data_IF_137229213660
#
_entry.id   IF_137229213660
#
_cell.length_a   1.000
_cell.length_b   1.000
_cell.length_c   1.000
_cell.angle_alpha   90.00
_cell.angle_beta   90.00
_cell.angle_gamma   90.00
#
_symmetry.space_group_name_H-M   'P 1'
#
loop_
_entity.id
_entity.type
_entity.pdbx_description
1 polymer ?
#
# COMPACT_ATOMS: atom_id res chain seq x y z
N UNK A 1 -27.41 -43.70 3.17
CA UNK A 1 -28.05 -42.50 3.62
C UNK A 1 -27.93 -41.06 2.22
N UNK A 2 -28.73 -41.29 1.77
CA UNK A 2 -28.82 -40.04 0.23
C UNK A 2 -30.06 -38.84 0.17
N UNK A 3 -30.39 -39.21 1.60
CA UNK A 3 -31.87 -38.54 1.86
C UNK A 3 -31.36 -37.37 2.41
N UNK A 4 -30.49 -36.45 2.81
CA UNK A 4 -30.22 -35.53 3.50
C UNK A 4 -30.44 -33.96 2.56
N UNK A 5 -29.37 -34.38 1.27
CA UNK A 5 -29.28 -33.21 0.52
C UNK A 5 -30.42 -32.63 -0.49
N UNK A 6 -31.64 -33.40 -0.51
CA UNK A 6 -32.55 -33.07 -1.02
C UNK A 6 -33.70 -32.27 -0.34
N UNK A 7 -33.55 -32.24 1.31
CA UNK A 7 -34.79 -31.37 2.42
C UNK A 7 -33.90 -30.30 2.51
N UNK A 8 -32.65 -30.03 2.41
CA UNK A 8 -32.04 -28.55 2.52
C UNK A 8 -31.96 -27.24 1.17
N UNK A 9 -32.32 -28.31 -0.03
CA UNK A 9 -32.29 -27.11 -1.29
C UNK A 9 -33.11 -26.02 -0.51
N UNK A 10 -32.76 -24.82 -0.86
CA UNK A 10 -33.40 -23.70 -0.71
C UNK A 10 -34.96 -23.92 -1.47
N UNK A 11 -35.77 -23.60 -0.83
CA UNK A 11 -37.27 -23.66 -1.29
C UNK A 11 -37.79 -22.56 -1.92
N UNK A 12 -37.09 -21.53 -1.73
CA UNK A 12 -37.36 -20.27 -2.44
C UNK A 12 -36.86 -20.08 -3.83
N UNK A 13 -35.76 -20.85 -4.63
CA UNK A 13 -35.73 -20.64 -5.59
C UNK A 13 -36.62 -20.16 -6.77
N UNK A 14 -37.20 -19.32 -7.54
CA UNK A 14 -38.07 -18.77 -8.28
C UNK A 14 -37.04 -19.68 -9.04
N UNK A 15 -38.09 -20.59 -9.47
CA UNK A 15 -38.12 -21.52 -11.09
C UNK A 15 -39.15 -21.35 -11.58
N UNK A 16 -39.05 -21.34 -12.85
CA UNK A 16 -40.41 -21.40 -13.62
C UNK A 16 -40.90 -22.48 -13.55
N UNK A 17 -41.92 -22.75 -12.66
CA UNK A 17 -42.92 -23.92 -12.52
C UNK A 17 -43.79 -24.03 -13.92
N UNK A 18 -43.32 -24.65 -15.14
CA UNK A 18 -43.04 -24.66 -15.63
C UNK A 18 -43.74 -24.39 -17.22
N UNK A 19 -42.88 -24.93 -18.47
CA UNK A 19 -43.72 -25.83 -19.02
C UNK A 19 -44.00 -26.52 -20.10
N UNK A 20 -43.19 -27.75 -19.74
CA UNK A 20 -43.27 -28.95 -20.87
C UNK A 20 -44.44 -29.45 -21.59
N UNK A 21 -45.64 -28.57 -21.42
CA UNK A 21 -47.12 -28.99 -21.77
C UNK A 21 -46.78 -28.43 -23.38
N UNK A 22 -46.23 -28.04 -24.09
CA UNK A 22 -46.26 -28.15 -25.60
C UNK A 22 -45.60 -29.80 -25.85
N UNK A 23 -47.05 -30.53 -25.84
CA UNK A 23 -46.69 -31.68 -26.14
C UNK A 23 -45.35 -32.19 -27.05
N UNK A 24 -44.09 -33.12 -26.71
CA UNK A 24 -42.99 -33.07 -26.96
C UNK A 24 -41.55 -32.44 -26.75
N UNK A 25 -41.58 -31.62 -25.52
CA UNK A 25 -39.97 -31.74 -25.02
C UNK A 25 -39.07 -32.41 -24.46
N UNK A 26 -38.31 -33.05 -25.12
CA UNK A 26 -36.92 -33.86 -24.62
C UNK A 26 -35.36 -33.69 -24.28
N UNK A 27 -35.61 -31.99 -23.93
CA UNK A 27 -34.37 -31.31 -24.15
C UNK A 27 -33.33 -31.04 -22.29
N UNK A 28 -32.56 -30.46 -22.51
CA UNK A 28 -32.16 -30.07 -21.61
C UNK A 28 -32.26 -29.25 -20.61
N UNK A 29 -32.55 -29.05 -19.11
CA UNK A 29 -32.86 -27.86 -18.56
C UNK A 29 -32.58 -26.25 -19.04
N UNK A 30 -33.70 -25.76 -19.02
CA UNK A 30 -33.53 -24.47 -19.40
C UNK A 30 -32.77 -23.40 -18.64
N UNK A 31 -31.73 -22.41 -19.23
CA UNK A 31 -31.11 -21.52 -18.59
C UNK A 31 -32.13 -21.09 -17.26
N UNK A 32 -31.33 -20.72 -15.73
CA UNK A 32 -32.19 -20.07 -14.88
C UNK A 32 -32.39 -18.57 -14.93
N UNK A 33 -33.97 -17.94 -14.97
CA UNK A 33 -33.91 -16.69 -15.00
C UNK A 33 -32.79 -15.96 -14.04
N UNK A 34 -32.23 -15.16 -14.42
CA UNK A 34 -31.00 -14.68 -13.56
C UNK A 34 -32.22 -13.68 -12.38
N UNK A 35 -32.14 -14.10 -11.26
CA UNK A 35 -33.22 -13.22 -10.44
C UNK A 35 -32.61 -11.27 -10.75
N UNK A 36 -32.98 -10.70 -11.50
CA UNK A 36 -33.17 -9.31 -11.60
C UNK A 36 -33.57 -8.38 -10.38
N UNK A 37 -32.53 -8.76 -9.56
CA UNK A 37 -32.94 -7.79 -8.09
C UNK A 37 -31.74 -8.50 -7.02
N UNK A 38 -30.84 -7.72 -6.61
CA UNK A 38 -29.89 -7.85 -5.31
C UNK A 38 -30.72 -8.14 -4.26
N UNK A 39 -30.58 -10.11 -3.84
CA UNK A 39 -31.28 -10.29 -2.59
C UNK A 39 -31.37 -9.12 -1.87
N UNK A 40 -32.24 -9.24 -1.09
CA UNK A 40 -32.86 -8.34 0.34
C UNK A 40 -32.20 -9.22 1.32
N UNK A 41 -31.17 -8.73 1.53
CA UNK A 41 -30.02 -9.19 2.58
C UNK A 41 -30.59 -8.26 3.88
N UNK A 42 -31.04 -8.73 5.08
CA UNK A 42 -30.61 -8.21 6.36
C UNK A 42 -29.24 -7.57 6.78
N UNK A 43 -29.64 -6.37 6.85
CA UNK A 43 -28.04 -5.72 7.58
C UNK A 43 -27.80 -6.03 8.45
N UNK A 44 -26.67 -6.43 8.84
CA UNK A 44 -26.21 -7.28 9.73
C UNK A 44 -26.15 -5.89 11.20
N UNK A 45 -26.45 -6.03 12.60
CA UNK A 45 -26.09 -4.66 13.36
C UNK A 45 -24.79 -4.44 13.37
N UNK A 46 -23.50 -5.18 13.20
CA UNK A 46 -22.49 -4.96 13.27
C UNK A 46 -21.73 -4.29 12.25
N UNK A 47 -22.39 -4.60 11.16
CA UNK A 47 -21.99 -3.60 9.57
C UNK A 47 -22.18 -1.97 9.81
N UNK A 48 -23.65 -1.81 10.61
CA UNK A 48 -24.11 -0.55 11.64
C UNK A 48 -23.02 0.01 12.10
N UNK A 49 -22.63 -0.84 13.56
CA UNK A 49 -21.51 -0.56 14.57
C UNK A 49 -20.43 0.05 13.64
N UNK A 50 -20.23 -0.42 12.46
CA UNK A 50 -18.93 -0.35 12.17
C UNK A 50 -18.81 0.79 10.89
N UNK A 51 -20.25 1.23 10.45
CA UNK A 51 -20.13 2.56 9.62
C UNK A 51 -20.05 3.79 10.67
N UNK A 52 -21.41 3.46 11.75
CA UNK A 52 -21.32 4.91 12.73
C UNK A 52 -19.54 4.99 13.08
N UNK A 53 -19.22 4.15 13.14
CA UNK A 53 -17.06 4.40 13.94
C UNK A 53 -16.84 5.15 12.67
N UNK A 54 -16.78 4.91 11.61
CA UNK A 54 -15.96 5.23 10.60
C UNK A 54 -16.64 6.50 10.22
N UNK A 55 -17.78 7.14 10.21
CA UNK A 55 -18.46 8.13 10.15
C UNK A 55 -18.04 9.30 11.14
N UNK A 56 -18.12 8.92 12.54
CA UNK A 56 -17.69 9.67 13.69
C UNK A 56 -15.89 10.17 13.38
N UNK A 57 -15.37 8.65 12.91
CA UNK A 57 -13.77 9.34 12.62
C UNK A 57 -13.74 10.75 11.02
N UNK A 58 -14.10 10.14 10.30
CA UNK A 58 -14.74 10.97 9.13
C UNK A 58 -14.98 12.52 9.50
N UNK A 59 -16.07 12.56 10.13
CA UNK A 59 -16.33 13.84 10.98
C UNK A 59 -15.30 14.61 11.84
N UNK A 60 -14.52 13.76 12.11
CA UNK A 60 -12.93 14.18 13.31
C UNK A 60 -12.38 15.40 12.71
N UNK A 61 -11.83 14.18 11.09
CA UNK A 61 -10.78 14.51 10.11
C UNK A 61 -11.34 16.00 9.58
N UNK A 62 -12.36 15.99 9.02
CA UNK A 62 -13.11 17.08 8.49
C UNK A 62 -13.49 18.52 9.75
N UNK A 63 -13.56 18.09 10.50
CA UNK A 63 -13.48 18.69 11.68
C UNK A 63 -11.94 19.81 11.60
N UNK A 64 -11.02 18.73 11.71
CA UNK A 64 -9.64 19.30 11.51
C UNK A 64 -9.29 19.93 10.25
N UNK A 65 -9.70 19.58 9.11
CA UNK A 65 -9.17 20.65 7.93
C UNK A 65 -10.14 21.50 7.87
N UNK A 66 -11.56 21.71 8.39
CA UNK A 66 -11.94 23.08 8.26
C UNK A 66 -11.49 23.84 8.87
N UNK A 67 -10.36 24.09 10.31
CA UNK A 67 -9.63 24.90 10.30
C UNK A 67 -8.40 24.31 10.37
N UNK A 68 -7.95 25.56 8.97
CA UNK A 68 -6.34 25.72 8.56
C UNK A 68 -5.81 26.38 9.82
N UNK A 69 -4.42 26.45 9.84
CA UNK A 69 -3.89 26.90 11.01
C UNK A 69 -2.95 28.50 10.05
N UNK A 70 -2.96 28.59 8.95
CA UNK A 70 -2.51 29.44 7.90
C UNK A 70 -3.35 29.63 6.56
N UNK A 71 -3.31 30.90 6.19
CA UNK A 71 -4.95 31.26 5.24
C UNK A 71 -3.62 31.28 4.17
N UNK A 72 -4.63 31.26 3.00
CA UNK A 72 -4.16 31.38 1.77
C UNK A 72 -2.87 32.28 1.25
N UNK A 73 -3.34 33.88 2.11
CA UNK A 73 -2.47 34.75 1.58
C UNK A 73 -1.07 34.68 2.69
N UNK A 74 -1.16 33.97 3.87
CA UNK A 74 -0.08 33.71 4.75
C UNK A 74 1.13 32.86 3.80
N UNK A 75 0.54 31.75 3.25
CA UNK A 75 1.13 30.63 2.50
C UNK A 75 1.71 31.26 1.09
N UNK A 76 1.07 31.89 0.95
CA UNK A 76 1.98 33.03 -0.71
C UNK A 76 3.34 33.11 -0.81
N UNK A 77 3.99 33.97 0.13
CA UNK A 77 4.88 33.99 0.29
C UNK A 77 6.14 32.76 0.14
N UNK A 78 6.16 32.04 1.49
CA UNK A 78 6.71 30.61 0.97
C UNK A 78 6.48 29.76 -0.26
N UNK A 79 5.00 29.57 -0.71
CA UNK A 79 5.08 29.11 -1.90
C UNK A 79 6.41 29.71 -3.35
N UNK A 80 5.74 31.21 -3.06
CA UNK A 80 6.67 31.87 -3.76
C UNK A 80 8.15 31.84 -3.84
N UNK A 81 8.72 31.47 -2.56
CA UNK A 81 9.90 31.27 -1.96
C UNK A 81 10.30 29.61 -2.52
N UNK A 82 9.64 28.96 -1.83
CA UNK A 82 10.00 27.07 -2.23
C UNK A 82 9.13 26.44 -3.32
N UNK A 83 8.60 27.02 -4.27
CA UNK A 83 7.54 26.46 -5.31
C UNK A 83 6.49 25.89 -4.30
N UNK A 84 5.67 25.35 -5.23
CA UNK A 84 4.44 24.41 -5.06
C UNK A 84 4.78 23.05 -4.73
N UNK A 85 4.20 22.18 -3.31
CA UNK A 85 4.02 20.92 -2.93
C UNK A 85 4.61 20.10 -4.14
N UNK A 86 4.03 20.33 -5.37
CA UNK A 86 4.35 18.91 -6.52
C UNK A 86 5.97 19.22 -6.95
N UNK A 87 6.47 20.71 -7.03
CA UNK A 87 7.86 21.11 -7.22
C UNK A 87 8.59 20.76 -5.99
N UNK A 88 8.13 20.61 -4.86
CA UNK A 88 8.75 20.48 -3.73
C UNK A 88 9.26 18.55 -3.85
N UNK A 89 8.24 18.27 -3.73
CA UNK A 89 7.96 16.95 -3.84
C UNK A 89 9.14 16.40 -5.03
N UNK A 90 9.15 16.98 -6.58
CA UNK A 90 9.64 16.82 -7.61
C UNK A 90 11.41 17.48 -7.39
N UNK A 91 11.98 17.94 -7.06
CA UNK A 91 12.93 18.72 -6.23
C UNK A 91 13.55 17.89 -5.53
N UNK A 92 12.92 17.28 -3.97
CA UNK A 92 13.57 16.12 -3.24
C UNK A 92 13.73 15.15 -3.93
N UNK A 93 12.97 14.37 -4.99
CA UNK A 93 13.04 13.13 -5.29
C UNK A 93 14.05 13.32 -6.70
N UNK A 94 14.61 14.94 -7.05
CA UNK A 94 15.63 14.95 -7.75
C UNK A 94 17.49 14.85 -7.06
N UNK A 95 16.88 15.43 -5.79
CA UNK A 95 17.58 16.19 -4.80
C UNK A 95 18.51 14.05 -3.43
N UNK A 96 17.28 13.62 -3.81
CA UNK A 96 17.50 12.39 -3.47
C UNK A 96 18.07 11.57 -4.58
N UNK A 97 17.44 11.72 -5.97
CA UNK A 97 18.41 10.78 -7.08
C UNK A 97 19.99 11.32 -7.31
N UNK A 98 20.32 12.47 -6.82
CA UNK A 98 21.15 13.27 -6.71
C UNK A 98 22.11 12.78 -5.61
N UNK A 99 21.64 12.25 -4.39
CA UNK A 99 22.38 11.77 -3.37
C UNK A 99 22.21 10.65 -3.51
N UNK A 100 21.24 9.67 -4.18
CA UNK A 100 21.69 8.33 -4.38
C UNK A 100 22.88 8.56 -5.80
N UNK A 101 23.86 8.12 -5.21
CA UNK A 101 24.92 8.12 -6.61
C UNK A 101 24.63 6.56 -7.31
N UNK A 102 25.32 6.87 -8.33
CA UNK A 102 25.34 5.69 -9.53
C UNK A 102 25.71 4.34 -8.42
N UNK A 103 24.75 4.07 -7.81
CA UNK A 103 25.56 2.59 -7.19
C UNK A 103 25.43 2.86 -6.08
N UNK A 104 24.24 2.63 -4.62
CA UNK A 104 23.93 2.77 -3.35
C UNK A 104 25.33 2.20 -2.51
N UNK A 105 25.98 2.67 -1.39
CA UNK A 105 27.32 2.25 -0.42
C UNK A 105 26.60 0.87 -0.07
N UNK A 106 27.10 -0.13 -0.76
CA UNK A 106 26.97 -1.44 0.30
C UNK A 106 27.54 -1.48 1.51
N UNK A 107 26.93 -2.03 2.45
CA UNK A 107 27.34 -2.94 3.77
C UNK A 107 28.82 -2.33 3.96
N UNK A 108 29.47 -1.20 5.11
CA UNK A 108 30.19 -0.54 5.02
C UNK A 108 30.09 -1.00 6.67
N UNK A 109 31.79 -1.95 7.09
CA UNK A 109 31.89 -2.45 8.47
C UNK A 109 32.26 -0.94 8.84
N UNK A 110 32.04 -0.75 10.53
CA UNK A 110 32.47 0.17 11.20
C UNK A 110 33.44 0.73 11.61
N UNK A 111 34.51 0.08 10.51
CA UNK A 111 35.94 0.90 10.19
C UNK A 111 35.63 1.65 9.03
N UNK A 112 34.77 1.88 8.48
CA UNK A 112 34.47 2.54 6.94
C UNK A 112 35.14 1.70 5.78
N UNK A 113 35.65 0.40 6.19
CA UNK A 113 36.07 -0.27 4.58
C UNK A 113 34.76 -0.94 4.33
N UNK A 114 34.84 -1.85 2.73
CA UNK A 114 33.74 -1.84 2.46
C UNK A 114 33.75 -3.68 1.98
N UNK A 115 32.81 -4.60 2.44
CA UNK A 115 32.88 -5.98 2.51
C UNK A 115 33.34 -6.48 1.09
N UNK A 116 34.47 -6.73 1.04
CA UNK A 116 35.23 -7.06 -0.59
C UNK A 116 34.50 -8.27 -1.17
N UNK A 117 33.45 -9.36 -0.99
CA UNK A 117 32.97 -9.37 -2.56
C UNK A 117 31.54 -9.25 -2.91
N UNK A 118 31.08 -8.17 -2.22
CA UNK A 118 29.63 -7.00 -2.34
C UNK A 118 30.30 -5.13 -2.48
N UNK A 119 31.57 -5.26 -2.87
CA UNK A 119 32.13 -3.84 -2.74
C UNK A 119 32.47 -2.87 -3.95
N UNK A 120 31.81 -2.25 -4.22
CA UNK A 120 31.76 -1.54 -5.84
C UNK A 120 32.85 -0.38 -5.26
N UNK A 121 34.31 -0.76 -5.36
CA UNK A 121 35.73 0.00 -5.44
C UNK A 121 35.46 1.36 -5.80
N UNK A 122 35.01 1.75 -6.61
CA UNK A 122 34.81 2.87 -7.78
C UNK A 122 34.14 4.27 -6.77
N UNK A 123 33.36 3.61 -6.12
CA UNK A 123 32.63 5.32 -4.58
C UNK A 123 33.68 4.91 -3.85
N UNK A 124 35.04 4.53 -3.29
CA UNK A 124 35.90 4.67 -2.25
C UNK A 124 37.21 5.76 -2.46
N UNK A 125 37.43 5.69 -4.10
CA UNK A 125 38.44 6.55 -4.96
C UNK A 125 38.35 7.99 -4.91
N UNK A 126 37.35 8.45 -4.67
CA UNK A 126 36.70 10.03 -4.64
C UNK A 126 36.64 10.29 -3.53
N UNK A 127 37.16 9.36 -2.02
CA UNK A 127 37.33 10.11 -0.67
C UNK A 127 38.37 10.05 -0.49
N UNK A 128 38.68 11.79 -0.18
CA UNK A 128 40.25 11.94 0.52
C UNK A 128 40.54 10.82 1.77
N UNK A 129 41.30 10.60 1.48
CA UNK A 129 41.89 9.72 2.50
C UNK A 129 43.05 10.47 3.71
N UNK A 130 42.58 10.23 4.70
CA UNK A 130 43.35 11.01 5.90
C UNK A 130 44.31 10.61 6.28
N UNK A 131 45.49 11.01 7.08
CA UNK A 131 46.28 10.47 7.52
C UNK A 131 45.86 8.79 8.63
N UNK A 132 44.84 10.16 9.46
CA UNK A 132 44.21 9.84 10.71
C UNK A 132 43.16 8.38 9.98
N UNK A 133 42.84 8.02 8.91
CA UNK A 133 42.54 6.72 8.52
C UNK A 133 43.50 5.60 7.92
N UNK A 134 44.51 5.88 8.05
CA UNK A 134 45.67 5.23 7.76
C UNK A 134 46.26 4.81 9.53
N UNK A 135 46.20 5.35 10.21
CA UNK A 135 46.65 5.21 11.59
C UNK A 135 45.72 4.09 12.16
N UNK A 136 44.63 4.47 11.94
CA UNK A 136 43.52 3.53 12.81
C UNK A 136 43.58 2.59 12.64
N UNK A 137 44.17 1.92 11.10
CA UNK A 137 44.25 0.50 10.57
C UNK A 137 45.59 -0.01 11.10
N UNK A 138 46.50 0.76 11.48
CA UNK A 138 47.70 0.35 12.59
C UNK A 138 47.34 -0.01 14.22
N UNK A 139 46.36 1.00 14.79
CA UNK A 139 45.91 0.59 16.06
C UNK A 139 45.03 -0.89 16.02
N UNK A 140 43.82 -1.16 15.01
CA UNK A 140 43.17 -2.02 14.87
C UNK A 140 44.37 -3.54 14.70
N UNK A 141 45.28 -3.43 14.62
CA UNK A 141 45.98 -4.71 14.35
C UNK A 141 47.17 -4.71 15.63
N UNK A 142 46.90 -4.22 16.92
CA UNK A 142 47.78 -4.18 18.20
C UNK A 142 46.86 -5.43 18.31
N UNK A 143 47.32 -7.00 18.39
CA UNK A 143 46.60 -7.89 19.49
C UNK A 143 47.00 -7.66 21.06
N UNK A 144 46.55 -7.81 21.77
CA UNK A 144 47.01 -7.45 23.50
C UNK A 144 47.97 -9.14 23.14
N UNK A 145 48.93 -9.26 23.28
CA UNK A 145 49.65 -10.23 23.88
C UNK A 145 48.89 -10.67 25.10
#
# INVERSE_FOLDING_TARGET
MKYSKILFGNLNKIHWDRRPWQIGYRGNLLPQKKATGRPNLPIHPGSVAVLRHQMAREYEVMRHLANPYITEEKEEPYIRQKGNFGEQLANAKKLKEYQRMPGDAKYLKEDGTVYKPYGNYGNLLHKHRSVEDSMFQLIRREKWD
#
